data_IF_558413543172
#
_entry.id   IF_558413543172
#
_cell.length_a   1.000
_cell.length_b   1.000
_cell.length_c   1.000
_cell.angle_alpha   90.00
_cell.angle_beta   90.00
_cell.angle_gamma   90.00
#
_symmetry.space_group_name_H-M   'P 1'
#
loop_
_entity.id
_entity.type
_entity.pdbx_description
1 polymer ?
#
# COMPACT_ATOMS: atom_id res chain seq x y z
N UNK A 1 -39.16 0.50 -68.48
CA UNK A 1 -39.41 -0.57 -67.30
C UNK A 1 -38.41 -1.54 -67.06
N UNK A 2 -37.92 -1.41 -66.68
CA UNK A 2 -36.66 -2.31 -66.37
C UNK A 2 -37.42 -3.46 -65.04
N UNK A 3 -37.67 -4.55 -65.35
CA UNK A 3 -37.95 -5.29 -64.58
C UNK A 3 -36.49 -5.46 -63.53
N UNK A 4 -36.86 -5.46 -62.12
CA UNK A 4 -35.87 -5.64 -61.33
C UNK A 4 -35.62 -7.10 -61.24
N UNK A 5 -34.27 -7.45 -61.79
CA UNK A 5 -34.06 -9.18 -61.50
C UNK A 5 -34.31 -9.98 -59.81
N UNK A 6 -35.29 -10.72 -60.12
CA UNK A 6 -36.15 -12.06 -59.38
C UNK A 6 -34.79 -13.08 -58.97
N UNK A 7 -34.76 -12.60 -57.15
CA UNK A 7 -33.63 -13.20 -56.56
C UNK A 7 -34.12 -14.70 -57.31
N UNK A 8 -32.80 -15.27 -57.33
CA UNK A 8 -32.55 -16.91 -57.97
C UNK A 8 -33.23 -17.73 -56.67
N UNK A 9 -34.04 -18.60 -56.84
CA UNK A 9 -34.22 -19.65 -56.14
C UNK A 9 -32.53 -20.66 -55.77
N UNK A 10 -32.31 -20.87 -54.34
CA UNK A 10 -31.48 -20.98 -53.90
C UNK A 10 -31.48 -22.48 -54.10
N UNK A 11 -30.05 -22.63 -54.34
CA UNK A 11 -29.53 -24.05 -55.01
C UNK A 11 -29.35 -25.35 -53.99
N UNK A 12 -29.98 -26.80 -54.77
CA UNK A 12 -30.05 -27.40 -53.11
C UNK A 12 -29.12 -27.04 -52.27
N UNK A 13 -27.96 -27.37 -52.37
CA UNK A 13 -26.19 -27.42 -52.42
C UNK A 13 -26.80 -25.73 -50.55
N UNK A 14 -27.38 -24.89 -51.42
CA UNK A 14 -27.24 -23.69 -50.16
C UNK A 14 -28.54 -23.93 -49.36
N UNK A 15 -29.72 -24.40 -49.74
CA UNK A 15 -31.12 -24.94 -48.68
C UNK A 15 -30.23 -26.06 -47.82
N UNK A 16 -29.40 -27.12 -48.27
CA UNK A 16 -28.77 -28.06 -47.49
C UNK A 16 -28.22 -27.23 -46.31
N UNK A 17 -27.09 -26.86 -46.24
CA UNK A 17 -26.28 -25.75 -45.99
C UNK A 17 -26.79 -24.86 -44.85
N UNK A 18 -28.12 -24.18 -45.43
CA UNK A 18 -28.74 -23.28 -44.23
C UNK A 18 -29.26 -24.05 -43.34
N UNK A 19 -30.02 -25.47 -43.64
CA UNK A 19 -30.91 -26.40 -42.57
C UNK A 19 -29.91 -26.90 -41.45
N UNK A 20 -28.89 -27.01 -41.97
CA UNK A 20 -27.65 -28.07 -41.22
C UNK A 20 -27.10 -26.50 -39.94
N UNK A 21 -27.15 -25.03 -40.72
CA UNK A 21 -26.64 -24.11 -39.47
C UNK A 21 -28.43 -23.60 -38.67
N UNK A 22 -29.39 -24.16 -39.26
CA UNK A 22 -30.75 -23.81 -38.69
C UNK A 22 -30.64 -24.66 -37.29
N UNK A 23 -30.15 -26.16 -37.53
CA UNK A 23 -29.89 -26.98 -36.63
C UNK A 23 -28.79 -26.92 -35.31
N UNK A 24 -27.95 -26.93 -36.29
CA UNK A 24 -26.35 -26.73 -35.12
C UNK A 24 -26.49 -25.22 -34.30
N UNK A 25 -26.46 -23.80 -34.53
CA UNK A 25 -26.88 -22.98 -33.57
C UNK A 25 -27.70 -23.36 -32.70
N UNK A 26 -28.53 -23.85 -32.24
CA UNK A 26 -29.57 -24.19 -31.55
C UNK A 26 -29.15 -24.78 -30.26
N UNK A 27 -28.50 -26.18 -31.24
CA UNK A 27 -27.54 -27.12 -30.54
C UNK A 27 -26.53 -26.85 -29.66
N UNK A 28 -25.54 -25.64 -30.46
CA UNK A 28 -24.69 -25.42 -29.29
C UNK A 28 -25.01 -24.41 -28.41
N UNK A 29 -25.53 -23.62 -29.13
CA UNK A 29 -26.67 -22.89 -27.33
C UNK A 29 -27.22 -23.50 -26.48
N UNK A 30 -27.75 -24.82 -26.50
CA UNK A 30 -28.54 -25.70 -25.79
C UNK A 30 -27.28 -26.47 -25.37
N UNK A 31 -26.21 -26.58 -25.75
CA UNK A 31 -24.88 -27.04 -24.81
C UNK A 31 -24.32 -26.83 -24.23
N UNK A 32 -24.55 -25.22 -23.81
CA UNK A 32 -23.95 -24.08 -23.06
C UNK A 32 -22.30 -24.01 -22.87
N UNK A 33 -21.52 -24.90 -24.01
CA UNK A 33 -20.11 -24.83 -24.04
C UNK A 33 -19.48 -23.25 -24.19
N UNK A 34 -20.13 -23.01 -25.16
CA UNK A 34 -19.64 -21.28 -25.57
C UNK A 34 -19.26 -20.65 -24.01
N UNK A 35 -21.11 -20.38 -23.49
CA UNK A 35 -20.89 -19.65 -22.29
C UNK A 35 -20.01 -20.04 -21.36
N UNK A 36 -20.23 -21.55 -20.85
CA UNK A 36 -18.90 -21.81 -19.92
C UNK A 36 -17.73 -21.57 -20.27
N UNK A 37 -17.10 -21.76 -21.57
CA UNK A 37 -15.59 -21.23 -21.68
C UNK A 37 -15.35 -19.68 -21.45
N UNK A 38 -16.45 -18.91 -22.42
CA UNK A 38 -16.16 -17.56 -22.38
C UNK A 38 -16.23 -16.69 -21.05
N UNK A 39 -17.34 -17.77 -19.70
CA UNK A 39 -17.33 -16.80 -18.80
C UNK A 39 -16.02 -17.10 -17.94
N UNK A 40 -15.19 -18.80 -17.95
CA UNK A 40 -14.13 -18.87 -17.46
C UNK A 40 -12.81 -18.20 -17.84
N UNK A 41 -13.10 -17.66 -19.00
CA UNK A 41 -12.01 -16.84 -19.33
C UNK A 41 -12.27 -15.50 -19.18
N UNK A 42 -13.57 -14.85 -19.15
CA UNK A 42 -13.85 -13.53 -18.12
C UNK A 42 -13.70 -13.72 -16.64
N UNK A 43 -13.65 -14.65 -15.77
CA UNK A 43 -13.46 -14.52 -14.68
C UNK A 43 -11.67 -14.80 -14.47
N UNK A 44 -10.84 -15.23 -15.33
CA UNK A 44 -9.69 -14.98 -15.49
C UNK A 44 -9.13 -14.28 -15.58
N UNK A 45 -9.55 -13.32 -16.41
CA UNK A 45 -9.72 -11.97 -16.89
C UNK A 45 -9.58 -10.68 -15.48
N UNK A 46 -10.65 -11.03 -15.04
CA UNK A 46 -11.41 -10.64 -13.96
C UNK A 46 -10.12 -10.48 -12.51
N UNK A 47 -10.02 -12.35 -12.60
CA UNK A 47 -9.14 -12.13 -10.99
C UNK A 47 -7.62 -11.93 -11.72
N UNK A 48 -6.78 -11.81 -12.42
CA UNK A 48 -5.87 -11.03 -13.02
C UNK A 48 -5.89 -9.79 -12.79
N UNK A 49 -6.45 -8.89 -13.97
CA UNK A 49 -6.51 -7.65 -13.51
C UNK A 49 -6.85 -6.80 -11.93
N UNK A 50 -7.70 -7.79 -11.33
CA UNK A 50 -8.12 -7.76 -9.80
C UNK A 50 -6.17 -7.91 -8.65
N UNK A 51 -5.97 -8.70 -9.46
CA UNK A 51 -4.86 -8.67 -8.88
C UNK A 51 -3.28 -7.42 -8.99
N UNK A 52 -3.37 -7.42 -10.03
CA UNK A 52 -2.81 -6.27 -10.78
C UNK A 52 -3.26 -5.22 -9.88
N UNK A 53 -4.63 -4.67 -10.00
CA UNK A 53 -5.32 -3.97 -8.72
C UNK A 53 -4.69 -3.91 -7.56
N UNK A 54 -4.63 -4.55 -6.99
CA UNK A 54 -4.47 -4.93 -5.49
C UNK A 54 -3.07 -4.33 -5.41
N UNK A 55 -1.89 -4.73 -5.92
CA UNK A 55 -0.45 -4.78 -5.80
C UNK A 55 -0.45 -3.16 -6.46
N UNK A 56 -1.38 -2.71 -6.78
CA UNK A 56 -1.17 -1.04 -7.44
C UNK A 56 -1.21 -0.41 -5.97
N UNK A 57 -2.76 -0.74 -5.58
CA UNK A 57 -2.95 -0.17 -4.81
C UNK A 57 -2.47 -0.41 -3.62
N UNK A 58 -2.04 -1.35 -3.36
CA UNK A 58 -0.45 -1.72 -2.30
C UNK A 58 0.83 -0.57 -2.26
N UNK A 59 1.16 -0.54 -3.67
CA UNK A 59 2.54 0.12 -3.97
C UNK A 59 1.66 1.80 -3.62
N UNK A 60 0.80 2.46 -4.09
CA UNK A 60 0.11 3.64 -3.98
C UNK A 60 0.13 3.98 -2.27
N UNK A 61 -0.52 3.12 -1.84
CA UNK A 61 -0.54 3.13 -0.04
C UNK A 61 0.89 3.35 0.72
N UNK A 62 2.09 2.01 0.59
CA UNK A 62 3.37 2.20 0.31
C UNK A 62 3.80 3.63 0.21
N UNK A 63 3.98 3.83 -1.10
CA UNK A 63 4.61 5.26 -1.44
C UNK A 63 3.86 6.54 -0.53
N UNK A 64 2.62 6.52 -0.54
CA UNK A 64 2.62 7.83 0.78
C UNK A 64 2.52 7.51 1.49
N UNK A 65 2.67 6.19 2.33
CA UNK A 65 3.75 6.31 3.45
C UNK A 65 4.99 6.60 3.89
N UNK A 66 5.50 6.34 2.65
CA UNK A 66 7.06 6.61 2.43
C UNK A 66 7.29 7.93 2.12
N UNK A 67 5.79 9.01 1.60
CA UNK A 67 6.34 10.53 1.01
C UNK A 67 6.45 11.28 2.19
N UNK A 68 5.97 11.39 3.77
CA UNK A 68 6.20 11.68 4.76
C UNK A 68 7.30 11.25 5.79
N UNK A 69 9.05 10.49 4.91
CA UNK A 69 9.95 10.02 5.48
C UNK A 69 11.06 11.03 5.12
N UNK A 70 12.03 11.69 6.17
CA UNK A 70 13.34 12.79 5.38
C UNK A 70 14.05 11.76 6.01
N UNK A 71 15.21 11.88 5.32
CA UNK A 71 16.10 11.16 5.40
C UNK A 71 17.36 12.44 5.59
N UNK A 72 17.76 12.52 7.17
CA UNK A 72 19.05 13.83 7.16
C UNK A 72 19.58 12.85 6.91
N UNK A 73 20.97 12.94 5.73
CA UNK A 73 22.54 12.59 6.07
C UNK A 73 23.07 14.12 6.28
N UNK A 74 24.77 13.44 6.85
CA UNK A 74 25.40 14.84 7.47
C UNK A 74 25.37 15.59 5.76
N UNK A 75 25.01 16.92 6.16
CA UNK A 75 25.29 17.80 4.72
C UNK A 75 24.24 17.83 3.59
N UNK A 76 23.09 17.01 4.00
CA UNK A 76 22.19 16.70 2.90
C UNK A 76 20.84 16.09 3.34
N UNK A 77 19.98 16.86 3.37
CA UNK A 77 18.62 16.39 3.74
C UNK A 77 18.11 15.46 2.46
N UNK A 78 17.89 14.44 2.15
CA UNK A 78 17.25 13.72 1.24
C UNK A 78 15.70 13.47 1.24
N UNK A 79 14.61 13.84 0.88
CA UNK A 79 13.13 13.51 0.65
C UNK A 79 12.85 12.17 0.29
N UNK A 80 12.84 11.09 0.31
CA UNK A 80 12.31 10.00 0.16
C UNK A 80 11.15 10.50 -0.72
N UNK A 81 9.88 11.15 -0.33
CA UNK A 81 8.64 11.63 -1.26
C UNK A 81 8.88 12.16 -2.36
N UNK A 82 10.00 12.70 -2.51
CA UNK A 82 10.55 13.95 -4.00
C UNK A 82 10.94 12.62 -4.83
N UNK A 83 11.70 11.64 -4.38
CA UNK A 83 12.02 10.58 -5.18
C UNK A 83 11.22 10.05 -6.13
N UNK A 84 9.72 9.79 -4.93
CA UNK A 84 8.61 8.65 -5.31
C UNK A 84 7.87 9.57 -5.88
N UNK A 85 7.37 10.61 -6.04
CA UNK A 85 6.34 11.43 -6.38
C UNK A 85 5.92 10.79 -8.23
N UNK A 86 7.16 10.78 -8.58
CA UNK A 86 6.90 10.48 -10.37
C UNK A 86 5.88 9.00 -9.95
N UNK A 87 6.49 8.43 -9.47
CA UNK A 87 5.45 6.89 -9.19
C UNK A 87 4.58 6.98 -8.38
N UNK A 88 4.45 7.69 -7.44
CA UNK A 88 2.93 7.90 -7.22
C UNK A 88 2.01 8.63 -8.26
N UNK A 89 2.15 9.46 -8.79
CA UNK A 89 1.38 9.94 -9.74
C UNK A 89 1.37 9.01 -11.04
N UNK A 90 2.32 8.10 -11.58
CA UNK A 90 1.70 6.91 -12.05
C UNK A 90 0.58 5.89 -11.61
N UNK A 91 1.14 5.64 -10.41
CA UNK A 91 0.54 4.53 -9.76
C UNK A 91 -1.02 4.84 -9.15
N UNK A 92 -1.28 5.89 -9.17
CA UNK A 92 -2.42 6.41 -9.02
C UNK A 92 -3.39 6.57 -10.59
N UNK A 93 -2.79 7.35 -11.35
CA UNK A 93 -3.33 7.09 -13.11
C UNK A 93 -3.70 5.32 -13.67
N UNK A 94 -2.85 5.02 -13.11
CA UNK A 94 -2.82 3.63 -13.27
C UNK A 94 -4.05 2.34 -13.01
N UNK A 95 -4.00 2.54 -11.64
CA UNK A 95 -4.73 2.11 -10.37
C UNK A 95 -6.21 2.49 -11.09
N UNK A 96 -6.74 3.72 -11.11
CA UNK A 96 -7.78 4.10 -12.12
C UNK A 96 -8.07 3.78 -13.39
N UNK A 97 -7.04 3.71 -14.17
CA UNK A 97 -7.80 2.50 -15.43
C UNK A 97 -7.86 1.51 -15.32
N UNK A 98 -6.81 0.78 -14.25
CA UNK A 98 -7.62 -0.81 -14.80
C UNK A 98 -8.84 -1.00 -13.44
N UNK A 99 -9.06 -0.04 -12.86
CA UNK A 99 -10.24 -0.09 -12.11
C UNK A 99 -11.35 0.04 -13.06
N UNK A 100 -11.55 1.05 -14.14
CA UNK A 100 -12.44 1.45 -15.59
C UNK A 100 -11.51 0.08 -16.13
N UNK A 101 -11.06 -0.63 -16.65
CA UNK A 101 -11.20 -2.18 -16.95
C UNK A 101 -12.01 -3.07 -16.26
N UNK A 102 -11.49 -3.42 -15.39
CA UNK A 102 -12.00 -4.22 -14.10
C UNK A 102 -13.80 -4.07 -14.33
N UNK A 103 -14.14 -2.61 -14.12
CA UNK A 103 -15.50 -2.69 -14.40
C UNK A 103 -16.17 -3.15 -15.20
N UNK A 104 -15.63 -2.62 -17.00
CA UNK A 104 -15.88 -3.35 -18.45
C UNK A 104 -16.03 -4.59 -18.16
N UNK A 105 -14.95 -5.58 -17.94
CA UNK A 105 -14.91 -7.28 -17.74
C UNK A 105 -16.16 -7.49 -17.20
N UNK A 106 -16.26 -6.73 -15.67
CA UNK A 106 -17.50 -7.48 -14.81
C UNK A 106 -18.68 -6.81 -15.77
N UNK A 107 -19.01 -5.56 -16.52
CA UNK A 107 -20.34 -5.27 -17.40
C UNK A 107 -19.88 -6.66 -18.56
N UNK A 108 -19.24 -6.72 -19.28
CA UNK A 108 -19.17 -8.01 -19.84
C UNK A 108 -19.15 -9.21 -19.25
N UNK A 109 -19.22 -9.97 -18.18
CA UNK A 109 -20.11 -10.78 -17.60
C UNK A 109 -21.11 -10.70 -17.62
N UNK A 110 -21.73 -9.65 -16.99
CA UNK A 110 -23.59 -9.30 -16.56
C UNK A 110 -24.09 -9.81 -17.59
N UNK A 111 -23.53 -8.88 -19.26
CA UNK A 111 -24.28 -9.00 -20.37
C UNK A 111 -24.02 -10.64 -21.01
N UNK A 112 -22.75 -10.86 -20.81
CA UNK A 112 -22.50 -12.49 -21.27
C UNK A 112 -23.49 -13.40 -20.29
N UNK A 113 -23.84 -13.15 -19.13
CA UNK A 113 -25.18 -13.73 -18.26
C UNK A 113 -26.52 -13.52 -19.11
N UNK A 114 -26.91 -12.37 -19.17
CA UNK A 114 -28.15 -11.97 -19.85
C UNK A 114 -28.06 -12.89 -21.59
N UNK A 115 -27.30 -12.52 -22.37
CA UNK A 115 -27.63 -13.28 -23.48
C UNK A 115 -27.50 -14.53 -23.21
N UNK A 116 -26.67 -15.19 -22.49
CA UNK A 116 -26.46 -16.46 -22.08
C UNK A 116 -27.92 -17.40 -21.96
N UNK A 117 -28.84 -16.50 -21.17
CA UNK A 117 -30.17 -17.13 -20.83
C UNK A 117 -31.18 -18.02 -21.32
N UNK A 118 -31.66 -18.73 -21.09
CA UNK A 118 -32.50 -19.74 -21.41
C UNK A 118 -33.34 -19.27 -22.39
N UNK A 119 -33.85 -18.11 -22.05
CA UNK A 119 -34.80 -17.35 -22.91
C UNK A 119 -34.37 -16.87 -24.45
N UNK A 120 -32.82 -16.79 -24.36
CA UNK A 120 -32.46 -16.62 -25.95
C UNK A 120 -32.19 -17.98 -26.62
N UNK A 121 -31.96 -19.15 -25.87
CA UNK A 121 -31.80 -20.88 -26.25
C UNK A 121 -33.44 -20.80 -26.98
N UNK A 122 -34.61 -20.46 -26.40
CA UNK A 122 -35.94 -20.81 -26.85
C UNK A 122 -36.27 -19.99 -28.16
N UNK A 123 -35.99 -18.61 -27.55
CA UNK A 123 -35.82 -17.58 -28.84
C UNK A 123 -35.43 -18.54 -30.07
N UNK A 124 -34.16 -18.46 -30.04
CA UNK A 124 -33.27 -19.33 -31.19
C UNK A 124 -34.16 -20.24 -31.61
N UNK A 125 -34.38 -21.34 -30.92
CA UNK A 125 -35.16 -22.78 -31.50
C UNK A 125 -36.34 -22.17 -32.69
N UNK A 126 -36.90 -21.40 -31.80
CA UNK A 126 -38.55 -21.08 -32.29
C UNK A 126 -38.04 -20.22 -33.75
N UNK A 127 -37.00 -19.23 -34.23
CA UNK A 127 -37.24 -18.37 -34.55
C UNK A 127 -36.78 -19.23 -35.91
N UNK A 128 -35.27 -20.21 -35.39
CA UNK A 128 -34.98 -21.48 -36.05
C UNK A 128 -35.75 -22.74 -36.82
N UNK A 129 -36.81 -23.14 -36.05
CA UNK A 129 -38.16 -23.77 -36.58
C UNK A 129 -39.07 -22.97 -37.33
N UNK A 130 -39.46 -21.92 -37.05
CA UNK A 130 -39.93 -21.41 -37.87
C UNK A 130 -39.50 -20.86 -39.48
N UNK A 131 -38.47 -20.68 -39.28
CA UNK A 131 -37.50 -20.11 -40.48
C UNK A 131 -37.22 -21.63 -41.41
N UNK A 132 -36.58 -22.76 -41.06
CA UNK A 132 -37.04 -23.98 -41.55
C UNK A 132 -38.07 -24.73 -42.35
N UNK A 133 -39.29 -24.26 -41.42
CA UNK A 133 -40.80 -24.31 -42.09
C UNK A 133 -40.70 -23.80 -43.46
N UNK A 134 -40.53 -22.35 -43.05
CA UNK A 134 -40.68 -21.22 -44.54
C UNK A 134 -39.68 -21.59 -45.74
N UNK A 135 -38.86 -22.75 -45.35
CA UNK A 135 -38.17 -22.97 -46.50
C UNK A 135 -38.78 -23.71 -47.94
N UNK A 136 -39.32 -24.33 -47.11
CA UNK A 136 -40.29 -25.44 -48.09
C UNK A 136 -42.12 -24.57 -48.32
N UNK A 137 -42.46 -23.94 -47.59
CA UNK A 137 -43.83 -23.53 -47.65
C UNK A 137 -44.23 -22.26 -48.08
N UNK A 138 -43.59 -21.24 -47.58
CA UNK A 138 -43.55 -19.56 -47.78
C UNK A 138 -43.16 -19.19 -48.87
N UNK A 139 -43.60 -17.85 -48.76
CA UNK A 139 -43.17 -16.99 -50.11
C UNK A 139 -42.32 -16.26 -50.03
N UNK A 140 -41.04 -15.91 -50.79
CA UNK A 140 -39.98 -15.72 -50.76
C UNK A 140 -39.72 -13.85 -49.60
N UNK A 141 -40.51 -13.21 -49.68
CA UNK A 141 -40.73 -12.09 -48.59
C UNK A 141 -40.61 -12.53 -46.90
N UNK A 142 -41.65 -13.89 -46.91
CA UNK A 142 -41.47 -14.27 -45.38
C UNK A 142 -40.66 -14.93 -45.20
N UNK A 143 -39.83 -15.84 -45.86
CA UNK A 143 -38.67 -16.21 -45.70
C UNK A 143 -37.62 -15.37 -45.64
N UNK A 144 -37.10 -14.51 -46.37
CA UNK A 144 -36.38 -13.05 -45.93
C UNK A 144 -35.98 -12.99 -44.57
N UNK A 145 -37.50 -12.13 -44.61
CA UNK A 145 -38.06 -11.76 -42.75
C UNK A 145 -37.51 -13.12 -41.88
N UNK A 146 -37.70 -14.20 -41.68
CA UNK A 146 -37.53 -14.92 -41.08
C UNK A 146 -36.69 -14.94 -40.69
N UNK A 147 -35.40 -15.43 -41.71
CA UNK A 147 -33.88 -15.78 -41.92
C UNK A 147 -32.95 -14.41 -41.41
N UNK A 148 -33.95 -13.20 -41.60
CA UNK A 148 -32.81 -12.06 -41.37
C UNK A 148 -33.34 -11.81 -39.55
N UNK A 149 -33.98 -12.25 -39.10
CA UNK A 149 -34.48 -12.30 -37.81
C UNK A 149 -34.02 -13.45 -36.92
N UNK A 150 -33.80 -14.41 -37.32
CA UNK A 150 -32.64 -15.70 -36.89
C UNK A 150 -31.38 -15.50 -36.98
N UNK A 151 -30.67 -14.36 -37.94
CA UNK A 151 -29.62 -13.86 -37.67
C UNK A 151 -29.46 -13.01 -36.98
N UNK A 152 -30.09 -12.15 -36.68
CA UNK A 152 -30.06 -11.29 -35.90
C UNK A 152 -30.39 -11.51 -34.28
N UNK A 153 -31.22 -12.85 -33.99
CA UNK A 153 -31.15 -13.24 -32.68
C UNK A 153 -29.77 -14.09 -32.58
N UNK A 154 -29.16 -15.13 -33.17
CA UNK A 154 -28.12 -16.10 -33.79
C UNK A 154 -26.99 -14.80 -32.89
N UNK A 155 -26.88 -13.53 -34.06
CA UNK A 155 -25.55 -13.16 -33.49
C UNK A 155 -25.60 -11.76 -31.92
N UNK A 156 -27.36 -11.74 -31.94
CA UNK A 156 -27.04 -10.96 -30.66
C UNK A 156 -26.65 -12.45 -29.52
N UNK A 157 -27.06 -13.48 -29.84
CA UNK A 157 -26.68 -14.93 -28.69
C UNK A 157 -25.54 -15.18 -28.51
N UNK A 158 -24.38 -15.27 -29.82
CA UNK A 158 -22.93 -15.36 -30.12
C UNK A 158 -22.13 -14.94 -29.90
N UNK A 159 -22.63 -13.40 -30.64
CA UNK A 159 -21.52 -12.42 -30.54
C UNK A 159 -20.51 -11.60 -29.12
N UNK A 160 -21.28 -12.36 -28.21
CA UNK A 160 -20.38 -11.68 -27.05
C UNK A 160 -19.50 -12.70 -26.23
N UNK A 161 -19.81 -14.31 -27.03
CA UNK A 161 -19.54 -15.04 -26.62
C UNK A 161 -17.96 -15.67 -27.58
N UNK A 162 -18.08 -15.10 -28.81
CA UNK A 162 -17.42 -15.36 -29.86
C UNK A 162 -16.11 -14.09 -29.70
N UNK A 163 -16.30 -13.47 -29.20
CA UNK A 163 -15.46 -11.75 -29.05
C UNK A 163 -14.57 -11.93 -27.50
N UNK A 164 -15.19 -12.87 -27.02
CA UNK A 164 -14.57 -13.62 -25.43
C UNK A 164 -13.51 -14.66 -25.92
N UNK A 165 -13.85 -14.93 -26.67
CA UNK A 165 -13.13 -16.26 -27.01
C UNK A 165 -12.01 -15.80 -27.86
N UNK A 166 -11.95 -14.84 -29.05
CA UNK A 166 -11.17 -14.61 -29.65
C UNK A 166 -10.39 -13.57 -28.88
N UNK A 167 -10.80 -13.05 -27.61
CA UNK A 167 -9.75 -12.24 -27.14
C UNK A 167 -8.82 -12.89 -25.93
N UNK A 168 -9.66 -14.10 -25.48
CA UNK A 168 -8.84 -15.14 -25.00
C UNK A 168 -7.71 -15.47 -25.38
N UNK A 169 -7.99 -16.05 -26.97
CA UNK A 169 -6.89 -16.23 -27.83
C UNK A 169 -5.69 -15.57 -27.95
N UNK A 170 -6.05 -14.51 -28.06
CA UNK A 170 -5.10 -13.29 -28.59
C UNK A 170 -4.12 -13.30 -26.83
N UNK A 171 -5.05 -13.49 -26.04
CA UNK A 171 -4.20 -13.18 -24.23
C UNK A 171 -3.37 -14.30 -24.66
N UNK A 172 -3.30 -15.55 -24.62
CA UNK A 172 -3.34 -16.93 -24.80
C UNK A 172 -1.37 -16.58 -25.03
N UNK A 173 -1.47 -16.69 -26.22
CA UNK A 173 -0.63 -16.54 -27.58
C UNK A 173 0.01 -15.33 -27.52
N UNK A 174 -0.15 -13.73 -27.12
CA UNK A 174 0.56 -12.62 -27.20
C UNK A 174 0.95 -12.27 -25.81
N UNK A 175 -0.10 -12.36 -25.07
CA UNK A 175 -0.33 -11.26 -24.01
C UNK A 175 0.41 -11.66 -22.66
N UNK A 176 -0.15 -12.75 -21.97
CA UNK A 176 -0.29 -13.38 -21.20
C UNK A 176 1.62 -14.08 -20.38
N UNK A 177 1.95 -14.05 -20.95
CA UNK A 177 3.75 -14.49 -20.76
C UNK A 177 3.87 -13.15 -20.17
N UNK A 178 4.03 -11.87 -21.04
CA UNK A 178 4.67 -10.84 -20.39
C UNK A 178 3.95 -10.08 -19.84
N UNK A 179 2.83 -10.51 -19.37
CA UNK A 179 1.85 -9.44 -18.45
C UNK A 179 2.11 -10.12 -16.84
N UNK A 180 2.49 -11.66 -16.98
CA UNK A 180 2.79 -12.03 -15.80
C UNK A 180 3.96 -12.00 -15.22
N UNK A 181 5.25 -11.48 -16.16
CA UNK A 181 6.51 -11.07 -16.03
C UNK A 181 6.11 -9.47 -15.43
N UNK A 182 5.78 -8.52 -16.18
CA UNK A 182 5.42 -7.31 -15.65
C UNK A 182 5.34 -7.39 -14.56
N UNK A 183 3.82 -7.96 -13.98
CA UNK A 183 3.35 -8.03 -13.10
C UNK A 183 4.06 -8.31 -11.79
N UNK A 184 4.90 -9.24 -12.35
CA UNK A 184 5.89 -10.43 -10.83
C UNK A 184 6.90 -8.87 -10.71
N UNK A 185 7.09 -8.18 -11.78
CA UNK A 185 8.09 -6.95 -11.45
C UNK A 185 7.29 -5.73 -10.50
N UNK A 186 6.66 -5.66 -10.75
CA UNK A 186 5.16 -4.73 -9.85
C UNK A 186 5.59 -5.45 -8.43
N UNK A 187 5.60 -6.55 -7.93
CA UNK A 187 5.43 -7.26 -6.79
C UNK A 187 7.22 -7.08 -6.20
N UNK A 188 8.06 -7.37 -7.12
CA UNK A 188 9.15 -6.93 -6.47
C UNK A 188 9.42 -5.69 -6.00
N UNK A 189 8.67 -4.72 -6.51
CA UNK A 189 9.06 -3.19 -6.38
C UNK A 189 8.51 -2.95 -5.11
N UNK A 190 7.01 -3.39 -4.80
CA UNK A 190 6.19 -3.39 -3.88
C UNK A 190 6.93 -3.98 -2.56
N UNK A 191 8.05 -5.05 -2.77
CA UNK A 191 8.11 -5.87 -1.89
C UNK A 191 9.44 -4.96 -1.61
N UNK A 192 10.40 -4.62 -2.21
CA UNK A 192 11.46 -3.55 -1.76
C UNK A 192 11.18 -1.96 -1.28
N UNK A 193 9.92 -1.54 -1.45
CA UNK A 193 9.27 -0.29 -0.75
C UNK A 193 8.39 -0.98 0.79
N UNK A 194 8.21 -1.93 1.02
CA UNK A 194 8.03 -2.43 2.24
C UNK A 194 9.18 -2.91 3.40
N UNK A 195 10.31 -3.20 2.69
CA UNK A 195 11.43 -3.01 2.95
C UNK A 195 12.54 -1.63 3.82
N UNK A 196 11.93 -1.11 2.94
CA UNK A 196 12.35 0.44 3.36
C UNK A 196 11.24 1.48 4.32
N UNK A 197 10.27 0.82 4.10
CA UNK A 197 8.56 1.02 5.26
C UNK A 197 9.51 0.73 6.71
N UNK A 198 9.75 -0.57 6.59
CA UNK A 198 9.85 -1.41 8.33
C UNK A 198 11.35 -0.62 8.85
N UNK A 199 12.48 -0.32 7.31
CA UNK A 199 13.65 0.49 7.42
C UNK A 199 13.50 1.66 8.65
N UNK A 200 12.70 2.45 7.78
CA UNK A 200 11.55 4.05 7.97
C UNK A 200 10.86 4.23 9.32
N UNK A 201 10.59 2.59 9.70
CA UNK A 201 9.73 2.78 10.96
C UNK A 201 10.47 2.32 12.10
N UNK A 202 11.61 1.76 11.88
CA UNK A 202 12.56 1.42 13.00
C UNK A 202 13.07 2.25 13.45
N UNK A 203 13.50 3.27 12.33
CA UNK A 203 14.41 4.55 12.60
C UNK A 203 14.27 5.81 13.12
N UNK A 204 12.52 5.83 13.21
CA UNK A 204 11.48 6.54 13.71
C UNK A 204 11.20 6.11 15.33
N UNK A 205 10.88 5.30 15.44
CA UNK A 205 10.90 4.41 16.91
C UNK A 205 12.31 4.57 17.24
N UNK A 206 12.86 4.35 16.82
CA UNK A 206 14.88 4.82 17.47
C UNK A 206 15.31 6.38 17.97
N UNK A 207 14.68 7.17 17.12
CA UNK A 207 14.76 8.77 17.12
C UNK A 207 13.81 9.36 18.02
N UNK A 208 12.39 8.57 18.35
CA UNK A 208 12.04 9.07 19.46
C UNK A 208 12.17 8.82 20.46
N UNK A 209 13.01 7.28 21.29
CA UNK A 209 13.60 6.88 22.28
C UNK A 209 14.84 7.76 22.57
N UNK A 210 15.56 8.12 21.82
CA UNK A 210 16.55 9.27 21.55
C UNK A 210 16.10 10.45 22.46
N UNK A 211 14.81 11.13 21.62
CA UNK A 211 14.03 12.64 21.96
C UNK A 211 13.64 12.25 23.34
N UNK A 212 12.96 11.18 24.03
CA UNK A 212 12.48 10.65 25.34
C UNK A 212 13.36 11.11 26.38
N UNK A 213 14.86 10.47 26.21
CA UNK A 213 15.82 10.10 26.73
C UNK A 213 16.44 11.02 27.03
N UNK A 214 16.65 12.29 25.72
CA UNK A 214 16.78 13.61 26.04
C UNK A 214 16.52 14.31 27.24
N UNK A 215 14.93 14.67 26.90
CA UNK A 215 14.29 14.90 27.79
C UNK A 215 14.34 14.74 29.42
N UNK A 216 14.18 13.49 29.57
CA UNK A 216 14.75 13.09 30.91
C UNK A 216 15.59 13.37 31.36
N UNK A 217 17.04 13.45 30.86
CA UNK A 217 18.18 13.84 31.02
C UNK A 217 17.91 15.32 31.45
N UNK A 218 17.34 16.38 30.68
CA UNK A 218 16.99 17.62 31.15
C UNK A 218 16.34 18.06 32.22
N UNK A 219 15.44 17.12 32.29
CA UNK A 219 14.68 16.98 33.24
C UNK A 219 15.08 16.99 34.77
N UNK A 220 16.33 15.63 34.85
CA UNK A 220 17.01 15.51 36.18
C UNK A 220 17.71 16.95 36.33
N UNK A 221 18.89 17.21 35.09
CA UNK A 221 20.10 18.26 35.62
C UNK A 221 19.37 19.40 35.66
N UNK A 222 17.82 20.30 35.48
CA UNK A 222 17.16 21.04 36.19
C UNK A 222 16.90 21.16 37.47
N UNK A 223 16.16 19.42 37.49
CA UNK A 223 16.07 19.07 39.10
C UNK A 223 17.07 19.19 39.94
N UNK A 224 18.54 18.69 39.21
CA UNK A 224 20.21 18.92 40.04
C UNK A 224 20.23 20.48 40.30
N UNK A 225 20.42 21.07 39.29
CA UNK A 225 20.33 22.37 39.33
C UNK A 225 19.90 23.14 40.94
N UNK A 226 18.31 23.42 40.89
CA UNK A 226 17.49 23.60 41.97
C UNK A 226 17.92 22.84 43.65
N UNK A 227 18.23 21.64 43.45
CA UNK A 227 19.03 21.14 44.59
C UNK A 227 19.99 22.20 44.90
N UNK A 228 21.21 22.19 44.12
CA UNK A 228 22.08 23.18 44.38
C UNK A 228 22.29 24.22 44.28
N UNK A 229 21.22 25.12 44.37
CA UNK A 229 20.88 25.96 44.82
C UNK A 229 19.82 26.50 46.25
N UNK A 230 19.25 24.99 46.56
CA UNK A 230 19.08 24.90 47.77
C UNK A 230 19.69 24.40 48.59
N UNK A 231 21.05 23.75 48.32
CA UNK A 231 22.38 23.86 49.23
C UNK A 231 23.18 24.77 49.08
N UNK A 232 23.32 26.04 48.38
CA UNK A 232 23.97 27.38 48.44
C UNK A 232 23.06 27.86 49.49
N UNK A 233 21.44 28.03 49.47
CA UNK A 233 21.03 28.42 50.84
C UNK A 233 20.84 28.32 52.08
N UNK A 234 20.95 27.06 52.08
CA UNK A 234 21.30 26.25 53.21
C UNK A 234 22.47 26.31 53.82
N UNK A 235 23.70 26.83 53.31
CA UNK A 235 24.94 26.90 53.24
C UNK A 235 25.23 28.22 54.28
N UNK A 236 24.56 29.28 53.46
CA UNK A 236 24.22 30.62 53.83
C UNK A 236 23.85 31.07 55.08
N UNK A 237 22.51 29.91 55.15
CA UNK A 237 21.96 29.63 56.94
C UNK A 237 22.94 28.56 57.80
N UNK A 238 24.06 28.09 57.02
CA UNK A 238 24.78 27.32 58.13
C UNK A 238 25.57 28.61 58.72
N UNK A 239 26.27 29.33 57.77
CA UNK A 239 27.24 30.07 57.93
C UNK A 239 26.64 31.38 59.20
N UNK A 240 25.72 31.71 58.88
CA UNK A 240 24.98 32.37 59.71
C UNK A 240 24.61 31.89 61.02
N UNK A 241 23.74 31.00 61.17
CA UNK A 241 24.24 29.85 62.88
C UNK A 241 24.88 29.69 63.36
N UNK A 242 26.22 29.39 62.87
CA UNK A 242 27.44 29.11 63.57
C UNK A 242 27.79 30.59 64.13
N UNK A 243 27.76 31.27 62.97
CA UNK A 243 28.45 32.82 63.88
C UNK A 243 27.56 33.38 65.05
N UNK A 244 26.01 33.03 64.42
CA UNK A 244 25.81 33.20 65.96
C UNK A 244 25.92 32.67 67.28
N UNK A 245 26.20 31.19 66.83
CA UNK A 245 26.12 30.10 68.20
C UNK A 245 28.03 30.39 68.33
N UNK A 246 28.56 31.03 67.78
CA UNK A 246 30.05 31.31 68.28
C UNK A 246 29.84 32.41 69.19
N UNK A 247 28.94 33.31 68.85
CA UNK A 247 29.00 35.05 69.63
C UNK A 247 28.01 34.16 71.03
N UNK A 248 27.22 33.57 70.82
CA UNK A 248 26.57 32.82 72.04
C UNK A 248 27.49 32.14 73.25
N UNK A 249 28.61 31.52 72.21
CA UNK A 249 29.43 30.49 73.34
C UNK A 249 30.78 31.33 73.46
N UNK A 250 30.84 32.59 73.15
CA UNK A 250 32.14 33.88 73.76
C UNK A 250 31.94 34.48 75.21
N UNK A 251 29.82 34.86 74.78
CA UNK A 251 29.20 35.37 76.17
C UNK A 251 29.23 34.27 77.07
N UNK A 252 29.08 32.88 77.02
CA UNK A 252 28.33 31.78 78.21
C UNK A 252 30.38 31.81 79.13
N UNK A 253 31.07 32.06 78.38
CA UNK A 253 32.58 31.31 78.60
C UNK A 253 32.62 29.61 79.48
N UNK A 254 33.58 29.85 80.16
CA UNK A 254 34.31 28.53 81.10
C UNK A 254 34.33 27.38 79.26
N UNK A 255 33.61 26.02 79.69
CA UNK A 255 34.30 25.29 79.43
C UNK A 255 33.21 25.18 78.39
N UNK A 256 31.64 25.59 78.20
CA UNK A 256 30.77 25.68 76.78
C UNK A 256 31.49 26.29 76.05
N UNK A 257 32.44 27.24 76.31
CA UNK A 257 33.54 27.61 74.70
C UNK A 257 34.18 26.75 73.77
N UNK A 258 34.35 25.53 74.88
CA UNK A 258 34.77 24.10 74.19
C UNK A 258 33.76 23.12 73.03
N UNK A 259 32.70 23.10 74.19
CA UNK A 259 31.86 22.23 74.48
C UNK A 259 30.77 22.45 74.53
N UNK A 260 29.46 21.89 73.68
CA UNK A 260 27.89 22.07 74.83
C UNK A 260 27.80 20.64 75.02
N UNK A 261 28.50 19.64 75.31
CA UNK A 261 28.18 18.35 76.32
C UNK A 261 28.02 18.41 77.62
N UNK A 262 28.23 19.73 77.98
CA UNK A 262 28.75 19.89 79.61
C UNK A 262 27.48 20.20 79.97
N UNK A 263 26.25 20.02 81.49
CA UNK A 263 25.03 19.61 81.76
C UNK A 263 25.14 21.44 82.38
N UNK A 264 26.20 22.19 82.50
CA UNK A 264 26.12 23.68 83.33
C UNK A 264 26.07 25.25 81.95
N UNK A 265 26.06 24.13 80.82
CA UNK A 265 25.86 24.83 79.42
C UNK A 265 24.28 25.71 79.65
N UNK A 266 24.23 27.09 78.87
CA UNK A 266 22.59 27.88 79.26
C UNK A 266 22.14 26.91 77.82
N UNK A 267 20.86 27.50 78.42
CA UNK A 267 19.85 26.18 77.76
C UNK A 267 19.72 27.12 75.90
N UNK A 268 20.12 28.55 75.59
CA UNK A 268 20.49 29.00 74.39
C UNK A 268 21.45 28.45 73.81
N UNK A 269 23.06 28.36 74.42
CA UNK A 269 24.08 27.78 73.25
C UNK A 269 23.46 26.31 73.08
N UNK A 270 23.05 25.40 73.73
CA UNK A 270 22.23 24.15 73.37
C UNK A 270 21.41 24.21 72.35
N UNK A 271 20.13 24.91 72.73
CA UNK A 271 19.54 25.18 71.13
C UNK A 271 19.64 25.45 69.82
N UNK A 272 20.32 26.76 69.76
CA UNK A 272 21.48 26.88 68.94
C UNK A 272 22.27 25.94 68.48
N UNK A 273 23.36 25.04 69.14
CA UNK A 273 24.01 23.87 68.97
C UNK A 273 23.22 22.91 67.78
N UNK A 274 21.61 22.61 68.45
CA UNK A 274 20.91 21.77 68.05
C UNK A 274 20.47 22.18 66.63
N UNK A 275 20.02 23.55 66.84
CA UNK A 275 19.78 24.15 65.54
C UNK A 275 20.33 24.41 64.08
N UNK A 276 22.34 24.47 64.79
CA UNK A 276 23.18 23.89 63.76
C UNK A 276 23.01 22.28 63.14
N UNK A 277 23.23 21.76 64.24
CA UNK A 277 23.34 20.37 63.85
C UNK A 277 22.04 20.23 62.85
N UNK A 278 20.39 20.35 63.01
CA UNK A 278 19.54 19.94 62.15
C UNK A 278 19.98 20.68 60.86
N UNK A 279 20.08 22.19 60.29
CA UNK A 279 20.62 22.35 59.12
C UNK A 279 21.62 21.44 58.49
N UNK A 280 22.68 21.43 59.06
CA UNK A 280 23.49 20.52 58.28
C UNK A 280 23.00 19.06 57.71
N UNK A 281 22.25 18.29 58.68
CA UNK A 281 21.69 17.17 58.60
C UNK A 281 20.99 17.33 57.20
N UNK A 282 19.87 18.52 57.50
CA UNK A 282 19.11 19.00 56.31
C UNK A 282 20.38 19.09 54.81
N UNK A 283 21.17 19.59 55.00
CA UNK A 283 22.47 20.14 54.03
C UNK A 283 22.89 18.56 53.52
N UNK A 284 23.06 17.64 54.19
CA UNK A 284 24.18 16.45 54.01
C UNK A 284 22.61 15.41 53.42
N UNK A 285 21.65 15.43 53.61
CA UNK A 285 19.99 14.94 52.88
C UNK A 285 20.45 15.42 51.05
N UNK A 286 19.92 16.49 51.63
CA UNK A 286 19.72 17.57 49.90
C UNK A 286 21.47 17.30 49.23
N UNK A 287 22.06 16.62 49.75
CA UNK A 287 23.67 16.70 48.69
C UNK A 287 23.52 15.03 48.72
N UNK A 288 23.43 14.25 49.25
CA UNK A 288 22.82 12.62 49.13
C UNK A 288 21.43 13.10 47.87
N UNK A 289 20.71 13.54 47.74
CA UNK A 289 19.61 13.77 46.38
C UNK A 289 20.66 13.98 45.52
N UNK A 290 21.08 15.20 45.62
CA UNK A 290 21.96 15.47 44.41
C UNK A 290 22.90 14.80 43.69
N UNK A 291 23.92 14.19 44.49
CA UNK A 291 24.57 12.33 44.12
C UNK A 291 23.70 11.30 43.34
N UNK A 292 22.56 11.61 44.22
CA UNK A 292 22.07 10.35 43.19
C UNK A 292 21.49 10.56 42.13
N UNK A 293 20.90 11.87 41.73
CA UNK A 293 20.34 12.76 40.25
C UNK A 293 21.85 12.76 39.77
N UNK A 294 23.10 13.07 39.83
CA UNK A 294 24.24 13.20 39.35
C UNK A 294 24.21 11.49 38.89
N UNK A 295 24.28 10.24 39.49
CA UNK A 295 24.63 8.62 38.97
C UNK A 295 23.32 8.52 37.77
N UNK A 296 21.84 8.86 38.31
CA UNK A 296 20.81 8.94 37.24
C UNK A 296 21.24 9.09 36.18
N UNK A 297 21.71 10.83 35.99
CA UNK A 297 22.02 11.30 34.76
C UNK A 297 22.70 10.91 34.08
N UNK A 298 24.24 10.15 34.83
CA UNK A 298 24.93 9.65 34.49
C UNK A 298 24.22 8.33 33.04
N UNK A 299 23.61 7.46 34.12
CA UNK A 299 23.43 5.79 33.61
C UNK A 299 22.85 6.47 32.23
N UNK A 300 21.37 7.24 32.43
CA UNK A 300 20.88 7.48 31.01
C UNK A 300 21.88 8.20 30.24
N UNK A 301 22.89 8.84 29.97
CA UNK A 301 24.05 9.47 28.95
C UNK A 301 24.30 8.14 28.45
N UNK A 302 24.80 7.17 29.04
CA UNK A 302 25.20 5.84 28.83
C UNK A 302 24.18 5.05 27.72
N UNK A 303 23.21 5.22 28.22
CA UNK A 303 22.04 4.98 27.19
C UNK A 303 21.69 5.08 26.19
N UNK A 304 21.41 6.77 26.21
CA UNK A 304 21.53 7.48 25.03
C UNK A 304 22.50 7.22 23.77
N UNK A 305 24.16 7.47 24.41
CA UNK A 305 25.06 7.12 23.70
C UNK A 305 24.91 5.92 22.71
N UNK A 306 24.78 4.90 23.91
CA UNK A 306 24.36 3.81 22.70
C UNK A 306 23.30 3.45 21.60
N UNK A 307 22.05 4.19 22.31
CA UNK A 307 21.34 3.96 21.23
C UNK A 307 22.05 5.18 19.96
N UNK A 308 22.77 5.81 20.20
CA UNK A 308 23.04 6.85 18.97
C UNK A 308 24.02 5.73 18.47
N UNK A 309 24.83 5.54 18.91
CA UNK A 309 25.13 4.03 17.92
C UNK A 309 24.83 3.51 17.47
N UNK A 310 23.42 2.84 18.46
CA UNK A 310 22.67 1.73 17.15
C UNK A 310 22.13 2.13 16.05
N UNK A 311 21.88 3.59 16.64
CA UNK A 311 21.05 4.18 15.17
C UNK A 311 22.18 4.64 14.06
N UNK A 312 23.02 4.47 13.33
CA UNK A 312 24.43 4.72 12.69
C UNK A 312 24.73 3.43 12.23
N UNK A 313 24.10 2.39 12.73
CA UNK A 313 24.61 0.77 12.40
C UNK A 313 25.45 -0.16 13.83
N UNK A 314 26.22 1.05 14.18
CA UNK A 314 27.23 0.34 15.20
C UNK A 314 27.08 -0.33 16.65
N UNK A 315 27.43 -1.49 16.78
CA UNK A 315 27.25 -2.38 18.31
C UNK A 315 27.67 -1.67 19.29
N UNK A 316 27.00 -1.49 20.05
CA UNK A 316 27.45 -1.00 22.11
C UNK A 316 27.73 -2.59 22.55
N UNK A 317 29.32 -2.65 23.00
CA UNK A 317 30.04 -2.99 23.79
C UNK A 317 30.15 -4.45 23.07
N UNK A 318 31.05 -5.65 24.19
CA UNK A 318 31.70 -6.65 23.76
C UNK A 318 30.28 -7.63 23.65
N UNK A 319 28.90 -7.94 23.95
CA UNK A 319 28.16 -8.61 24.76
C UNK A 319 26.94 -8.52 24.20
N UNK A 320 26.31 -7.93 22.91
CA UNK A 320 24.94 -7.76 22.46
C UNK A 320 24.73 -8.63 21.00
N UNK A 321 23.61 -9.27 21.16
CA UNK A 321 23.57 -9.99 19.84
C UNK A 321 22.58 -9.86 19.31
N UNK A 322 22.00 -8.53 19.27
CA UNK A 322 20.76 -7.85 18.44
C UNK A 322 21.40 -7.67 17.09
N UNK A 323 21.03 -7.58 15.58
CA UNK A 323 21.32 -7.31 14.54
C UNK A 323 21.24 -5.95 14.29
N UNK A 324 22.21 -5.19 13.92
CA UNK A 324 22.59 -3.96 13.22
C UNK A 324 22.28 -3.38 12.27
N UNK A 325 21.78 -2.06 12.45
CA UNK A 325 21.01 -1.48 11.53
C UNK A 325 21.93 -1.27 10.38
N UNK A 326 21.66 -1.38 9.31
CA UNK A 326 22.49 -0.85 7.72
C UNK A 326 22.86 0.08 7.79
N UNK A 327 24.25 -0.41 7.28
CA UNK A 327 25.53 1.39 7.03
C UNK A 327 24.87 2.46 5.91
N UNK A 328 25.31 3.64 6.25
CA UNK A 328 25.16 4.51 5.18
C UNK A 328 25.74 4.33 3.92
N UNK A 329 26.59 3.81 3.94
CA UNK A 329 26.94 3.23 2.22
C UNK A 329 25.36 2.14 1.95
N UNK A 330 24.94 1.28 2.57
CA UNK A 330 23.89 0.46 1.96
C UNK A 330 22.82 1.24 1.74
N UNK A 331 22.65 2.10 2.68
CA UNK A 331 21.26 2.51 2.31
C UNK A 331 21.18 3.67 1.15
N UNK A 332 22.49 4.31 0.89
CA UNK A 332 22.55 5.29 -0.37
C UNK A 332 22.45 4.27 -1.70
N UNK A 333 23.14 3.03 -1.24
CA UNK A 333 23.57 2.27 -2.79
C UNK A 333 21.84 1.46 -3.32
N UNK A 334 21.30 1.38 -1.79
CA UNK A 334 19.79 1.17 -1.85
C UNK A 334 18.96 2.07 -2.64
N UNK A 335 19.02 3.00 -2.70
CA UNK A 335 18.63 4.78 -2.94
C UNK A 335 18.56 4.58 -4.61
N UNK A 336 19.88 4.43 -4.64
CA UNK A 336 20.24 4.33 -6.21
C UNK A 336 19.80 3.41 -7.10
N UNK A 337 19.55 2.09 -6.47
CA UNK A 337 18.56 0.98 -6.67
C UNK A 337 17.06 1.25 -7.11
N UNK A 338 16.80 1.66 -6.06
CA UNK A 338 15.42 2.14 -6.13
C UNK A 338 14.84 3.29 -7.40
N UNK A 339 16.00 3.87 -7.38
CA UNK A 339 16.21 5.10 -8.70
C UNK A 339 16.12 4.64 -9.91
N UNK A 340 17.16 3.25 -10.07
CA UNK A 340 17.08 2.50 -11.33
C UNK A 340 15.48 1.74 -11.60
N UNK A 341 15.38 1.41 -10.31
CA UNK A 341 14.52 0.49 -10.51
C UNK A 341 12.75 1.41 -11.20
N UNK A 342 12.71 2.29 -10.50
CA UNK A 342 11.73 3.54 -10.89
C UNK A 342 11.07 3.57 -12.55
N UNK A 343 12.76 3.68 -13.36
CA UNK A 343 12.28 3.47 -14.93
C UNK A 343 11.28 2.18 -15.17
N UNK A 344 11.90 1.04 -14.71
CA UNK A 344 12.12 -0.70 -15.04
C UNK A 344 10.28 -0.59 -14.45
N UNK A 345 10.48 -0.10 -13.32
CA UNK A 345 8.69 0.31 -12.92
C UNK A 345 7.54 1.16 -13.49
N UNK A 346 7.95 2.10 -13.85
CA UNK A 346 7.06 2.87 -14.97
C UNK A 346 6.76 1.99 -16.40
N UNK A 347 8.12 1.23 -17.12
CA UNK A 347 8.14 0.85 -18.01
C UNK A 347 6.88 -0.43 -18.23
N UNK A 348 7.27 -1.24 -17.34
CA UNK A 348 6.40 -2.22 -16.99
C UNK A 348 4.96 -2.10 -16.51
N UNK A 349 4.40 -1.30 -15.90
CA UNK A 349 3.57 -0.56 -16.11
C UNK A 349 2.75 0.06 -17.09
N UNK A 350 3.75 0.95 -17.60
CA UNK A 350 2.64 1.07 -18.94
C UNK A 350 1.98 0.46 -19.77
N UNK A 351 3.27 -0.79 -20.01
CA UNK A 351 3.05 -2.08 -20.74
C UNK A 351 2.29 -2.95 -20.49
N UNK A 352 2.12 -2.89 -19.12
CA UNK A 352 0.63 -3.77 -18.58
C UNK A 352 -0.75 -3.08 -18.60
N UNK A 353 -0.61 -1.53 -18.55
CA UNK A 353 -1.93 -0.79 -18.99
C UNK A 353 -2.52 -0.80 -20.43
N UNK A 354 -1.13 -0.87 -21.01
CA UNK A 354 -1.68 -0.71 -22.76
C UNK A 354 -2.18 -2.15 -22.91
N UNK A 355 -1.37 -3.34 -22.20
CA UNK A 355 -2.03 -4.84 -22.71
C UNK A 355 -3.40 -5.03 -21.99
N UNK A 356 -3.82 -4.51 -21.02
CA UNK A 356 -5.28 -4.47 -19.86
C UNK A 356 -6.42 -3.99 -21.15
N UNK A 357 -5.79 -2.59 -21.46
CA UNK A 357 -6.44 -1.97 -22.31
C UNK A 357 -7.22 -2.53 -23.41
N UNK A 358 -6.07 -3.53 -24.51
CA UNK A 358 -5.85 -3.94 -25.34
C UNK A 358 -6.74 -5.18 -25.54
N UNK A 359 -6.71 -5.55 -24.18
CA UNK A 359 -8.00 -6.63 -24.01
C UNK A 359 -9.18 -6.45 -23.70
N UNK A 360 -9.05 -5.67 -23.33
CA UNK A 360 -10.74 -5.25 -22.53
C UNK A 360 -11.43 -3.92 -23.62
N UNK A 361 -10.42 -3.49 -23.96
CA UNK A 361 -11.71 -2.38 -24.84
C UNK A 361 -10.84 -3.09 -26.69
N UNK A 362 -9.75 -2.29 -27.09
CA UNK A 362 -9.49 -2.81 -28.20
C UNK A 362 -10.06 -3.76 -29.36
N UNK A 363 -9.28 -4.94 -28.43
CA UNK A 363 -9.81 -6.41 -29.04
C UNK A 363 -11.39 -6.66 -29.03
N UNK A 364 -11.92 -6.54 -27.80
CA UNK A 364 -13.34 -6.54 -28.15
C UNK A 364 -14.11 -5.70 -29.31
N UNK A 365 -13.68 -4.27 -29.15
CA UNK A 365 -14.70 -3.85 -30.01
C UNK A 365 -13.82 -3.82 -31.59
N UNK A 366 -12.43 -4.21 -31.99
CA UNK A 366 -12.07 -4.63 -33.05
C UNK A 366 -12.84 -6.06 -33.80
N UNK A 367 -13.17 -6.97 -32.97
CA UNK A 367 -13.59 -8.21 -33.04
C UNK A 367 -15.21 -7.82 -33.08
N UNK A 368 -16.15 -7.08 -32.26
CA UNK A 368 -17.35 -6.65 -32.59
C UNK A 368 -17.58 -6.05 -33.89
N UNK A 369 -17.07 -4.77 -34.46
CA UNK A 369 -17.09 -4.30 -35.58
C UNK A 369 -16.89 -5.19 -36.56
N UNK A 370 -15.68 -6.05 -36.84
CA UNK A 370 -15.35 -6.98 -37.53
C UNK A 370 -16.54 -8.20 -37.69
N UNK A 371 -17.47 -8.49 -36.83
CA UNK A 371 -18.77 -9.56 -36.45
C UNK A 371 -19.81 -8.73 -37.00
N UNK A 372 -20.19 -7.41 -37.17
CA UNK A 372 -20.73 -6.82 -37.90
C UNK A 372 -20.84 -6.53 -39.01
N UNK A 373 -19.71 -6.50 -39.55
CA UNK A 373 -19.14 -5.93 -41.10
C UNK A 373 -19.56 -7.24 -41.75
N UNK A 374 -18.74 -8.41 -41.19
CA UNK A 374 -19.23 -9.40 -41.84
C UNK A 374 -21.26 -10.03 -41.57
N UNK A 375 -22.08 -10.01 -41.07
CA UNK A 375 -22.79 -9.81 -40.61
C UNK A 375 -23.77 -8.72 -41.85
N UNK A 376 -23.62 -7.40 -41.52
CA UNK A 376 -23.51 -6.94 -42.52
C UNK A 376 -23.81 -7.17 -44.19
N UNK A 377 -22.59 -7.75 -44.57
CA UNK A 377 -22.17 -8.14 -45.94
C UNK A 377 -23.12 -9.31 -46.20
N UNK A 378 -23.33 -10.14 -44.98
CA UNK A 378 -23.99 -11.41 -45.49
C UNK A 378 -25.77 -11.58 -45.60
N UNK A 379 -26.06 -10.15 -44.96
CA UNK A 379 -26.99 -9.37 -45.06
C UNK A 379 -27.89 -8.77 -46.20
N UNK A 380 -26.63 -8.07 -46.74
CA UNK A 380 -27.14 -7.74 -48.25
C UNK A 380 -27.15 -8.47 -49.34
N UNK A 381 -26.65 -10.05 -48.95
CA UNK A 381 -26.75 -11.16 -49.82
C UNK A 381 -27.96 -12.26 -49.75
N UNK A 382 -28.97 -11.95 -48.47
CA UNK A 382 -29.91 -12.45 -48.31
C UNK A 382 -31.72 -11.55 -48.28
#
# INVERSE_FOLDING_TARGET
MTQAPHPAAPTVRQRTLWLVVLIALPLVGWSGFLDTVSTEQLNGSISSAGLVYGTARGINALVSLLQGTEFTLPFVTVSIGEVLDPVNDLIERFSNIILLALGSLALQKILLALVSDTLFNVVLSITALCTALSLSHAGAAMRSNLLRLFIAVAFLRFSLGVVVLANGWVDARFLNAADVQRHAAMERFEGELREVENLSTQKGLASAQLDQVQTQIEELESAHAQVANDIAALNLQIAAARSNLDALREQAGGLCKATTLDASCPDDVVRASDALKRLLAQRDTEAGRGSDMRAATEALREEKACLEKRSRGESCGLLDRIPTLPDKRAINARLEAINANLSDFAENSINLLVSLLLKTVAIPLAFAYLLLWLTRQQWARV
#
